data_IF_636217726221
#
_entry.id   IF_636217726221
#
_cell.length_a   1.000
_cell.length_b   1.000
_cell.length_c   1.000
_cell.angle_alpha   90.00
_cell.angle_beta   90.00
_cell.angle_gamma   90.00
#
_symmetry.space_group_name_H-M   'P 1'
#
loop_
_entity.id
_entity.type
_entity.pdbx_description
1 polymer ?
#
# COMPACT_ATOMS: atom_id res chain seq x y z
N UNK A 1 16.89 -3.33 -4.78
CA UNK A 1 17.64 -3.29 -3.59
C UNK A 1 16.91 -4.79 -2.96
N UNK A 2 17.69 -5.57 -2.19
CA UNK A 2 17.27 -7.10 -2.48
C UNK A 2 16.77 -6.03 -0.68
N UNK A 3 15.19 -7.06 -0.25
CA UNK A 3 15.13 -6.92 0.97
C UNK A 3 15.92 -8.54 1.74
N UNK A 4 16.69 -8.16 2.44
CA UNK A 4 17.02 -9.30 3.69
C UNK A 4 16.17 -9.64 4.68
N UNK A 5 15.44 -10.74 4.74
CA UNK A 5 14.59 -10.76 5.67
C UNK A 5 15.56 -11.35 6.90
N UNK A 6 15.58 -10.91 7.76
CA UNK A 6 16.89 -11.11 9.35
C UNK A 6 16.20 -12.41 9.71
N UNK A 7 17.38 -13.18 9.84
CA UNK A 7 16.74 -14.72 10.78
C UNK A 7 16.33 -14.10 12.08
N UNK A 8 14.94 -14.95 12.37
CA UNK A 8 14.27 -14.60 13.56
C UNK A 8 13.24 -13.79 13.05
N UNK A 9 12.97 -13.07 11.95
CA UNK A 9 11.82 -12.29 11.67
C UNK A 9 10.49 -13.09 11.32
N UNK A 10 9.39 -13.35 12.20
CA UNK A 10 8.51 -13.65 11.33
C UNK A 10 7.05 -12.61 10.72
N UNK A 11 7.31 -12.98 9.45
CA UNK A 11 6.35 -12.24 8.66
C UNK A 11 4.81 -12.70 9.58
N UNK A 12 3.86 -11.65 9.02
CA UNK A 12 2.38 -11.94 9.69
C UNK A 12 1.41 -10.92 8.68
N UNK A 13 0.33 -11.86 8.49
CA UNK A 13 -0.61 -11.26 7.46
C UNK A 13 -1.79 -10.57 8.45
N UNK A 14 -2.57 -9.53 8.26
CA UNK A 14 -3.66 -9.04 8.47
C UNK A 14 -4.42 -10.02 8.42
N UNK A 15 -5.30 -10.62 9.80
CA UNK A 15 -5.96 -11.81 10.11
C UNK A 15 -7.87 -11.42 9.83
N UNK A 16 -8.06 -10.50 10.58
CA UNK A 16 -9.54 -10.21 11.05
C UNK A 16 -9.22 -8.82 10.90
N UNK A 17 -10.50 -7.83 10.80
CA UNK A 17 -10.40 -6.72 10.69
C UNK A 17 -11.36 -5.48 11.49
N UNK A 18 -11.67 -4.76 11.61
CA UNK A 18 -12.50 -3.95 12.27
C UNK A 18 -13.38 -3.67 11.53
N UNK A 19 -15.04 -3.52 12.12
CA UNK A 19 -15.85 -2.74 11.01
C UNK A 19 -15.35 -1.60 10.47
N UNK A 20 -15.83 -1.49 8.98
CA UNK A 20 -15.18 -0.24 8.33
C UNK A 20 -16.11 0.93 8.74
N UNK A 21 -14.74 2.25 9.06
CA UNK A 21 -15.40 3.09 9.33
C UNK A 21 -15.29 3.92 8.05
N UNK A 22 -16.53 5.07 8.33
CA UNK A 22 -16.67 5.94 6.98
C UNK A 22 -15.96 7.21 7.28
N UNK A 23 -15.55 7.78 6.17
CA UNK A 23 -14.52 8.64 5.98
C UNK A 23 -15.61 9.79 5.44
N UNK A 24 -15.13 10.98 6.04
CA UNK A 24 -16.13 11.81 5.98
C UNK A 24 -15.09 13.05 4.80
N UNK A 25 -13.83 13.47 5.15
CA UNK A 25 -13.05 14.07 4.81
C UNK A 25 -11.55 13.32 4.31
N UNK A 26 -11.21 13.48 3.54
CA UNK A 26 -9.27 13.47 3.54
C UNK A 26 -8.34 14.77 3.35
N UNK A 27 -8.25 15.39 3.89
CA UNK A 27 -7.02 16.89 3.59
C UNK A 27 -5.87 16.74 3.03
N UNK A 28 -5.78 17.35 1.99
CA UNK A 28 -5.20 17.86 0.93
C UNK A 28 -3.51 18.27 1.69
N UNK A 29 -2.83 17.55 2.29
CA UNK A 29 -1.85 17.82 3.30
C UNK A 29 -0.21 16.53 3.14
N UNK A 30 0.23 16.54 3.51
CA UNK A 30 1.90 15.70 3.89
C UNK A 30 2.20 15.77 4.90
N UNK A 31 1.88 14.98 6.46
CA UNK A 31 0.84 13.50 6.05
C UNK A 31 -1.08 13.98 5.83
N UNK A 32 -1.87 13.31 5.30
CA UNK A 32 -2.90 12.98 5.24
C UNK A 32 -3.65 12.80 6.41
N UNK A 33 -4.98 13.74 6.64
CA UNK A 33 -5.27 13.52 7.31
C UNK A 33 -6.58 13.22 7.15
N UNK A 34 -7.12 11.70 7.45
CA UNK A 34 -8.96 11.53 7.52
C UNK A 34 -9.86 11.53 8.26
N UNK A 35 -10.57 12.56 8.17
CA UNK A 35 -11.48 12.82 9.08
C UNK A 35 -12.63 11.21 9.34
N UNK A 36 -12.71 10.59 10.04
CA UNK A 36 -13.42 9.40 10.62
C UNK A 36 -14.97 9.83 11.19
N UNK A 37 -16.09 8.87 10.69
CA UNK A 37 -17.04 8.99 11.50
C UNK A 37 -17.00 8.88 12.99
N UNK A 38 -17.79 9.50 14.13
CA UNK A 38 -17.77 9.08 15.56
C UNK A 38 -17.43 7.71 15.76
N UNK A 39 -16.78 7.31 16.76
CA UNK A 39 -16.29 5.32 17.47
C UNK A 39 -15.78 4.71 16.27
N UNK A 40 -14.89 5.18 15.39
CA UNK A 40 -14.27 4.40 14.76
C UNK A 40 -13.17 3.37 14.92
N UNK A 41 -12.83 3.63 16.20
CA UNK A 41 -12.03 2.58 17.26
C UNK A 41 -10.73 2.54 16.98
N UNK A 42 -10.40 3.91 15.93
CA UNK A 42 -8.72 3.65 15.29
C UNK A 42 -7.98 4.29 16.37
N UNK A 43 -6.71 3.33 17.06
CA UNK A 43 -6.17 4.24 17.68
C UNK A 43 -4.53 4.00 16.72
N UNK A 44 -3.72 4.92 17.54
CA UNK A 44 -2.21 5.29 16.87
C UNK A 44 -1.50 4.07 17.22
N UNK A 45 -0.71 3.95 15.46
CA UNK A 45 0.32 2.10 15.66
C UNK A 45 -0.55 1.32 14.56
N UNK A 46 -2.13 1.44 14.86
CA UNK A 46 -3.34 0.78 13.39
C UNK A 46 -2.46 1.07 12.07
N UNK A 47 -2.71 -0.17 11.54
CA UNK A 47 -2.56 -0.17 10.38
C UNK A 47 -3.88 -0.07 9.61
N UNK A 48 -4.53 0.60 8.77
CA UNK A 48 -5.71 0.85 7.64
C UNK A 48 -5.52 0.99 6.52
N UNK A 49 -6.56 0.33 5.69
CA UNK A 49 -7.06 0.21 4.54
C UNK A 49 -7.93 0.94 4.25
N UNK A 50 -7.47 1.52 2.85
CA UNK A 50 -8.64 2.28 2.23
C UNK A 50 -9.52 2.04 1.28
N UNK A 51 -10.99 1.34 1.72
CA UNK A 51 -11.50 0.42 0.81
C UNK A 51 -12.25 0.98 -0.50
N UNK A 52 -12.85 2.68 -0.16
CA UNK A 52 -13.23 2.98 -1.23
C UNK A 52 -12.94 4.64 -0.74
N UNK A 53 -13.08 5.38 -1.91
CA UNK A 53 -12.51 6.93 -1.90
C UNK A 53 -13.10 7.18 -2.98
N UNK A 54 -13.41 8.73 -2.77
CA UNK A 54 -13.65 9.83 -4.34
C UNK A 54 -11.99 9.46 -4.97
N UNK A 55 -11.36 9.98 -4.36
CA UNK A 55 -9.86 9.46 -4.59
C UNK A 55 -9.49 7.88 -4.88
N UNK A 56 -9.60 7.69 -6.60
CA UNK A 56 -9.36 6.10 -6.83
C UNK A 56 -8.06 5.31 -6.97
N UNK A 57 -6.79 6.86 -6.53
CA UNK A 57 -5.14 6.47 -6.25
C UNK A 57 -5.13 6.05 -4.54
N UNK A 58 -6.30 6.49 -3.70
CA UNK A 58 -6.23 5.69 -2.28
C UNK A 58 -6.75 4.29 -2.21
N UNK A 59 -7.38 4.05 -3.00
CA UNK A 59 -7.95 3.09 -2.74
C UNK A 59 -7.54 1.64 -2.74
N UNK A 60 -7.29 0.83 -1.88
CA UNK A 60 -6.53 -0.54 -1.44
C UNK A 60 -5.26 -0.28 -1.41
N UNK A 61 -5.22 1.19 -0.79
CA UNK A 61 -3.49 1.44 -0.32
C UNK A 61 -3.81 1.16 1.80
N UNK A 62 -2.69 0.94 1.85
CA UNK A 62 -2.54 -0.12 3.64
C UNK A 62 -2.02 1.84 3.84
N UNK A 63 -2.12 2.04 5.42
CA UNK A 63 -1.48 3.48 5.86
C UNK A 63 -1.66 3.10 7.20
N UNK A 64 -0.10 2.92 7.97
CA UNK A 64 -0.28 3.01 9.09
C UNK A 64 -0.61 4.80 10.32
N UNK A 65 -1.32 4.44 10.83
CA UNK A 65 -1.79 5.37 11.93
C UNK A 65 -0.66 6.18 12.83
N UNK A 66 -0.36 7.57 12.78
CA UNK A 66 0.74 8.01 13.54
C UNK A 66 0.35 8.44 14.65
N UNK A 67 -0.81 9.62 14.05
CA UNK A 67 -1.65 10.25 15.08
C UNK A 67 -3.09 10.26 14.86
N UNK A 68 -3.72 10.47 16.07
CA UNK A 68 -5.25 10.48 16.25
C UNK A 68 -6.11 11.02 17.12
N UNK A 69 -6.30 12.42 16.75
CA UNK A 69 -7.12 13.22 17.49
C UNK A 69 -8.92 13.39 17.27
N UNK A 70 -9.30 12.85 18.58
CA UNK A 70 -11.08 12.25 17.91
C UNK A 70 -11.23 11.84 17.12
N UNK A 71 -11.44 12.50 15.95
CA UNK A 71 -12.11 11.75 14.80
C UNK A 71 -10.97 12.29 13.75
N UNK A 72 -10.12 12.62 13.85
CA UNK A 72 -8.98 12.87 13.10
C UNK A 72 -7.76 11.79 12.73
N UNK A 73 -7.50 11.14 11.75
CA UNK A 73 -6.59 10.15 11.92
C UNK A 73 -5.07 10.50 10.87
N UNK A 74 -4.22 10.93 10.95
CA UNK A 74 -3.46 10.94 10.05
C UNK A 74 -2.89 9.95 9.48
N UNK A 75 -2.57 9.46 8.54
CA UNK A 75 -2.15 8.56 7.96
C UNK A 75 -0.61 8.82 7.38
N UNK A 76 0.19 7.99 7.95
CA UNK A 76 1.84 7.92 7.77
C UNK A 76 2.08 7.90 6.37
N UNK A 77 3.26 9.15 5.81
CA UNK A 77 3.34 8.72 4.71
C UNK A 77 2.77 8.75 3.34
N UNK A 78 1.20 9.39 3.46
CA UNK A 78 0.26 9.85 2.94
C UNK A 78 0.76 10.98 2.23
N UNK A 79 1.37 11.44 0.98
CA UNK A 79 0.93 12.69 0.53
C UNK A 79 0.07 12.63 -0.39
N UNK A 80 -0.88 13.72 -0.07
CA UNK A 80 -2.08 13.97 -0.63
C UNK A 80 -2.15 15.56 -1.31
N UNK A 81 -1.04 16.35 -0.96
CA UNK A 81 -1.19 17.52 -1.44
C UNK A 81 -1.40 17.50 -2.80
N UNK A 82 -0.95 16.93 -3.51
CA UNK A 82 -1.19 17.16 -5.25
C UNK A 82 -2.72 17.29 -5.40
N UNK A 83 -3.16 18.39 -5.23
CA UNK A 83 -5.03 18.58 -6.10
C UNK A 83 -5.02 18.07 -7.58
N UNK A 84 -3.80 17.80 -8.13
CA UNK A 84 -4.25 17.26 -9.77
C UNK A 84 -4.52 16.29 -9.49
N UNK A 85 -3.88 15.53 -8.47
CA UNK A 85 -3.88 14.18 -8.23
C UNK A 85 -4.91 13.61 -7.16
N UNK A 86 -5.35 14.60 -6.60
CA UNK A 86 -6.08 14.11 -5.35
C UNK A 86 -7.01 15.41 -5.49
N UNK A 87 -8.08 15.61 -5.64
CA UNK A 87 -9.21 16.60 -6.51
C UNK A 87 -9.86 17.25 -4.70
N UNK A 88 -9.21 17.93 -4.07
CA UNK A 88 -10.06 18.50 -2.71
C UNK A 88 -11.67 18.49 -2.78
N UNK A 89 -11.91 18.44 -1.77
CA UNK A 89 -13.18 17.63 -1.03
C UNK A 89 -13.82 16.30 -1.89
N UNK A 90 -13.16 15.51 -2.65
CA UNK A 90 -13.34 14.07 -3.61
C UNK A 90 -13.14 13.30 -2.35
N UNK A 91 -12.25 13.40 -1.21
CA UNK A 91 -11.64 12.62 -0.17
C UNK A 91 -12.53 11.14 0.48
N UNK A 92 -13.67 11.84 0.54
CA UNK A 92 -14.87 11.01 1.46
C UNK A 92 -15.07 9.12 1.19
N UNK A 93 -15.28 8.52 1.80
CA UNK A 93 -15.15 7.07 1.58
C UNK A 93 -15.22 5.90 2.61
N UNK A 94 -14.18 4.66 2.68
CA UNK A 94 -14.54 3.89 4.05
C UNK A 94 -13.01 3.48 4.05
N UNK A 95 -12.77 3.04 5.49
CA UNK A 95 -11.52 2.58 5.79
C UNK A 95 -12.00 1.19 6.34
N UNK A 96 -11.05 0.08 6.86
CA UNK A 96 -10.78 -0.42 8.04
C UNK A 96 -9.80 -0.76 8.55
N UNK A 97 -9.59 -0.44 10.19
CA UNK A 97 -8.61 -1.00 10.64
C UNK A 97 -8.06 -2.57 10.72
N UNK A 98 -6.91 -3.04 10.55
CA UNK A 98 -6.21 -4.57 11.23
C UNK A 98 -7.01 -4.80 12.56
N UNK A 99 -7.43 -5.27 12.71
CA UNK A 99 -7.56 -6.07 14.02
C UNK A 99 -6.37 -7.03 14.72
N UNK A 100 -6.63 -8.11 13.99
CA UNK A 100 -5.48 -9.05 14.63
C UNK A 100 -4.59 -9.45 13.46
N UNK A 101 -3.15 -9.61 13.56
CA UNK A 101 -2.38 -10.19 12.91
C UNK A 101 -2.06 -12.20 13.10
N UNK A 102 -2.12 -12.93 11.96
CA UNK A 102 -1.54 -14.13 11.64
C UNK A 102 0.05 -14.14 11.37
N UNK A 103 0.42 -14.76 12.26
CA UNK A 103 2.24 -15.08 11.97
C UNK A 103 1.98 -16.65 11.26
N UNK A 104 2.62 -15.76 10.20
CA UNK A 104 3.31 -17.17 9.05
C UNK A 104 4.45 -17.94 9.55
N UNK A 105 4.46 -19.02 10.32
CA UNK A 105 5.28 -19.70 10.96
C UNK A 105 5.71 -20.94 9.78
N UNK A 106 6.65 -21.13 10.29
CA UNK A 106 7.16 -21.97 9.16
C UNK A 106 7.60 -22.15 7.83
N UNK A 107 8.26 -20.94 7.44
CA UNK A 107 8.25 -20.36 6.34
C UNK A 107 9.82 -21.25 5.72
N UNK A 108 9.40 -22.16 4.90
CA UNK A 108 10.60 -22.80 4.62
C UNK A 108 11.93 -21.82 3.50
N UNK A 109 11.29 -21.55 2.86
CA UNK A 109 11.39 -20.92 1.24
C UNK A 109 10.71 -18.95 1.40
N UNK A 110 10.87 -18.37 0.66
CA UNK A 110 10.73 -17.03 0.39
C UNK A 110 10.88 -16.43 -1.06
N UNK A 111 10.56 -16.88 -2.14
CA UNK A 111 11.11 -16.34 -3.49
C UNK A 111 9.80 -15.39 -3.86
N UNK A 112 11.11 -13.83 -4.14
CA UNK A 112 10.22 -12.57 -4.80
C UNK A 112 11.15 -13.07 -6.11
N UNK A 113 10.09 -12.89 -7.52
CA UNK A 113 10.77 -12.67 -8.62
C UNK A 113 9.34 -11.60 -9.37
N UNK A 114 10.24 -11.28 -10.47
CA UNK A 114 9.58 -10.34 -11.18
C UNK A 114 10.38 -8.85 -10.59
N UNK A 115 9.39 -7.64 -11.40
CA UNK A 115 10.13 -6.52 -11.21
C UNK A 115 10.96 -5.78 -11.49
N UNK A 116 11.35 -6.55 -13.22
CA UNK A 116 12.44 -6.37 -14.24
C UNK A 116 11.41 -5.20 -15.50
N UNK A 117 12.62 -4.87 -15.42
CA UNK A 117 11.74 -3.47 -17.01
C UNK A 117 12.29 -4.58 -17.95
N UNK A 118 11.41 -4.62 -18.77
CA UNK A 118 11.24 -4.92 -20.40
C UNK A 118 11.21 -4.08 -21.00
N UNK A 119 12.37 -4.16 -21.83
CA UNK A 119 12.97 -3.42 -23.16
C UNK A 119 13.07 -3.85 -24.39
N UNK A 120 12.29 -3.03 -25.61
CA UNK A 120 12.32 -3.46 -26.94
C UNK A 120 13.41 -2.98 -27.76
N UNK A 121 14.39 -3.68 -28.51
CA UNK A 121 15.58 -3.27 -28.94
C UNK A 121 14.89 -3.56 -30.58
N UNK A 122 15.12 -2.00 -31.34
CA UNK A 122 15.48 -1.97 -32.57
C UNK A 122 16.30 -0.74 -33.36
N UNK A 123 16.69 -1.56 -34.65
CA UNK A 123 17.80 -0.62 -35.42
C UNK A 123 16.87 -0.22 -36.66
N UNK A 124 17.39 0.91 -36.91
CA UNK A 124 17.02 1.67 -38.18
C UNK A 124 18.21 1.15 -38.95
N UNK A 125 17.61 1.14 -40.37
CA UNK A 125 18.61 0.17 -41.52
C UNK A 125 19.22 1.27 -41.96
N UNK A 126 19.52 2.49 -41.69
CA UNK A 126 20.08 3.36 -42.12
C UNK A 126 21.33 4.23 -41.02
N UNK A 127 21.07 3.44 -39.86
CA UNK A 127 22.25 4.01 -38.78
C UNK A 127 22.43 2.78 -38.02
N UNK A 128 23.89 2.46 -37.48
CA UNK A 128 24.39 0.83 -37.57
C UNK A 128 23.95 0.82 -35.72
N UNK A 129 23.11 2.45 -34.90
CA UNK A 129 23.19 2.19 -33.63
C UNK A 129 21.66 1.61 -33.43
N UNK A 130 21.78 0.56 -32.31
CA UNK A 130 21.05 -0.08 -31.61
C UNK A 130 19.90 1.10 -30.70
N UNK A 131 19.06 1.22 -30.32
CA UNK A 131 18.16 1.43 -29.50
C UNK A 131 17.52 0.98 -28.84
N UNK A 132 16.89 1.39 -27.72
CA UNK A 132 16.32 0.35 -26.48
C UNK A 132 15.45 1.71 -26.02
N UNK A 133 13.69 1.13 -25.89
CA UNK A 133 12.82 1.59 -25.21
C UNK A 133 12.55 0.55 -24.18
N UNK A 134 12.37 1.15 -23.11
CA UNK A 134 11.39 0.64 -21.88
C UNK A 134 9.86 0.28 -22.43
N UNK A 135 9.91 -0.90 -22.14
CA UNK A 135 8.05 -0.96 -22.32
C UNK A 135 7.64 -1.31 -20.61
N UNK A 136 6.87 -2.33 -20.58
CA UNK A 136 6.14 -2.62 -19.10
C UNK A 136 7.43 -3.38 -18.31
N UNK A 137 7.27 -3.17 -16.99
CA UNK A 137 7.78 -3.99 -15.92
C UNK A 137 7.03 -5.29 -15.82
N UNK A 138 7.81 -6.31 -15.43
CA UNK A 138 6.93 -7.80 -15.32
C UNK A 138 6.30 -7.65 -13.75
N UNK A 139 5.31 -8.21 -13.14
CA UNK A 139 4.77 -8.17 -11.92
C UNK A 139 5.47 -8.88 -11.47
N UNK A 140 5.67 -8.22 -9.91
CA UNK A 140 6.47 -8.84 -9.06
C UNK A 140 5.35 -9.30 -8.15
N UNK A 141 5.92 -11.11 -8.75
CA UNK A 141 5.41 -12.41 -7.65
C UNK A 141 6.50 -12.41 -6.63
N UNK A 142 5.19 -12.74 -5.46
CA UNK A 142 5.68 -13.51 -4.26
C UNK A 142 5.61 -14.60 -3.73
N UNK A 143 6.21 -15.31 -3.84
CA UNK A 143 5.85 -17.18 -3.74
C UNK A 143 6.19 -17.78 -2.23
N UNK A 144 5.98 -18.36 -1.37
CA UNK A 144 6.73 -19.21 0.21
C UNK A 144 5.91 -20.23 0.09
N UNK A 145 6.59 -21.12 0.45
CA UNK A 145 6.17 -22.62 1.12
C UNK A 145 6.34 -22.33 2.77
N UNK A 146 4.92 -22.95 3.16
CA UNK A 146 4.69 -23.50 4.17
C UNK A 146 4.95 -24.73 4.69
N UNK A 147 5.34 -25.14 5.63
CA UNK A 147 5.75 -26.92 5.95
C UNK A 147 4.50 -26.62 7.35
N UNK A 148 3.42 -27.52 6.61
CA UNK A 148 2.26 -28.13 7.19
C UNK A 148 2.36 -29.34 7.75
N UNK A 149 2.87 -29.35 8.91
CA UNK A 149 2.98 -30.88 9.76
C UNK A 149 2.00 -31.10 10.90
#
# INVERSE_FOLDING_TARGET
>A
MARIIVNGSVPSIAATFRTAANITAISNANPAVATLAAAHGTVVGDYVEILSSGWSRAVGRVFRVSNVATNDVTLEGFDASSTATFPAGQGAGTLRAVLTWADLQQINELNVTGGEQQFQEGQYIDNPLQFRFPTNQTPIDVSFNVDDD
#
